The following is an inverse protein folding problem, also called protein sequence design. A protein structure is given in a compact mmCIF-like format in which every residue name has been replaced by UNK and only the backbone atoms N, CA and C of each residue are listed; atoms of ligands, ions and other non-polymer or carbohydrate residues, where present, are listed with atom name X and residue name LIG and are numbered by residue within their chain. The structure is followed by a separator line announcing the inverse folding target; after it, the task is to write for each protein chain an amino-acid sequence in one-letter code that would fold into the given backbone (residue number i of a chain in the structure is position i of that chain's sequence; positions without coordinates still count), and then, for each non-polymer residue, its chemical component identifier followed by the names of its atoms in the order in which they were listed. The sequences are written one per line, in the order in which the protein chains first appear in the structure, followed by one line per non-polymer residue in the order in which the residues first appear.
data_IF_828653629608
#
_entry.id   IF_828653629608
#
_cell.length_a   1.000
_cell.length_b   1.000
_cell.length_c   1.000
_cell.angle_alpha   90.00
_cell.angle_beta   90.00
_cell.angle_gamma   90.00
#
_symmetry.space_group_name_H-M   'P 1'
#
loop_
_entity.id
_entity.type
_entity.pdbx_description
1 polymer ?
#
# COMPACT_ATOMS: atom_id res chain seq x y z
N UNK A 1 -42.93 -44.24 61.13
CA UNK A 1 -43.99 -44.23 59.78
C UNK A 1 -43.52 -43.64 58.93
N UNK A 2 -43.27 -44.15 57.73
CA UNK A 2 -44.42 -44.47 57.03
C UNK A 2 -44.38 -43.21 55.26
N UNK A 3 -43.59 -43.62 54.24
CA UNK A 3 -43.85 -45.24 53.13
C UNK A 3 -43.29 -44.07 52.02
N UNK A 4 -42.61 -45.22 51.51
CA UNK A 4 -42.31 -45.77 49.98
C UNK A 4 -43.48 -44.52 48.86
N UNK A 5 -42.46 -44.51 48.04
CA UNK A 5 -42.85 -44.90 46.63
C UNK A 5 -41.63 -44.62 45.86
N UNK A 6 -41.68 -46.28 45.45
CA UNK A 6 -40.64 -46.15 43.70
C UNK A 6 -41.68 -45.73 42.83
N UNK A 7 -41.13 -45.16 40.92
CA UNK A 7 -41.56 -45.77 40.34
C UNK A 7 -40.40 -45.03 39.34
N UNK A 8 -39.82 -45.84 38.94
CA UNK A 8 -39.96 -46.42 37.37
C UNK A 8 -39.34 -45.58 36.39
N UNK A 9 -38.50 -46.50 35.67
CA UNK A 9 -37.31 -45.93 34.50
C UNK A 9 -37.71 -45.51 33.16
N UNK A 10 -37.19 -44.60 32.73
CA UNK A 10 -37.02 -44.75 31.08
C UNK A 10 -36.06 -44.22 30.65
N UNK A 11 -35.43 -45.01 29.54
CA UNK A 11 -34.40 -45.04 28.27
C UNK A 11 -34.17 -43.41 28.10
N UNK A 12 -32.67 -43.97 28.37
CA UNK A 12 -31.83 -42.71 28.31
C UNK A 12 -31.41 -43.16 26.78
N UNK A 13 -31.97 -42.35 25.88
CA UNK A 13 -31.56 -42.06 24.30
C UNK A 13 -30.31 -41.11 24.54
N UNK A 14 -29.29 -42.02 24.37
CA UNK A 14 -27.60 -41.45 23.71
C UNK A 14 -28.31 -40.57 22.43
N UNK A 15 -28.00 -39.75 22.55
CA UNK A 15 -27.91 -38.23 21.07
C UNK A 15 -26.39 -38.39 21.05
N UNK A 16 -26.38 -39.29 19.63
CA UNK A 16 -24.72 -39.42 19.41
C UNK A 16 -24.58 -37.71 19.32
N UNK A 17 -23.76 -37.01 19.56
CA UNK A 17 -23.08 -35.94 19.68
C UNK A 17 -21.50 -36.00 18.82
N UNK A 18 -22.07 -36.15 17.06
CA UNK A 18 -21.29 -36.58 16.46
C UNK A 18 -21.29 -35.06 15.50
N UNK A 19 -21.24 -33.74 16.68
CA UNK A 19 -21.01 -32.35 15.72
C UNK A 19 -19.86 -32.29 16.02
N UNK A 20 -18.72 -31.91 15.02
CA UNK A 20 -17.22 -31.79 14.98
C UNK A 20 -17.59 -30.30 15.62
N UNK A 21 -16.99 -30.01 16.75
CA UNK A 21 -17.57 -28.22 17.41
C UNK A 21 -16.47 -27.68 16.55
N UNK A 22 -16.42 -26.63 15.61
CA UNK A 22 -15.62 -26.06 14.99
C UNK A 22 -15.77 -25.09 16.04
N UNK A 23 -14.10 -25.14 16.64
CA UNK A 23 -13.99 -23.72 17.52
C UNK A 23 -13.22 -22.92 16.87
N UNK A 24 -13.57 -21.84 17.17
CA UNK A 24 -13.16 -20.61 16.07
C UNK A 24 -11.62 -20.18 16.49
N UNK A 25 -10.77 -20.86 15.63
CA UNK A 25 -9.46 -20.62 16.48
C UNK A 25 -9.37 -19.55 17.06
N UNK A 26 -8.25 -19.64 18.50
CA UNK A 26 -8.39 -18.52 19.35
C UNK A 26 -7.12 -17.65 18.87
N UNK A 27 -7.11 -16.66 18.92
CA UNK A 27 -6.30 -15.29 18.83
C UNK A 27 -4.71 -15.46 18.32
N UNK A 28 -3.93 -16.48 19.43
CA UNK A 28 -2.71 -17.22 19.36
C UNK A 28 -2.73 -18.29 18.41
N UNK A 29 -3.46 -18.83 18.19
CA UNK A 29 -3.62 -19.91 17.25
C UNK A 29 -3.69 -19.38 15.35
N UNK A 30 -4.77 -18.47 15.50
CA UNK A 30 -4.51 -17.57 13.98
C UNK A 30 -3.17 -16.52 14.20
N UNK A 31 -2.75 -16.16 15.11
CA UNK A 31 -1.27 -15.62 14.61
C UNK A 31 -0.11 -16.84 14.43
N UNK A 32 -0.09 -17.95 15.12
CA UNK A 32 0.78 -19.00 14.52
C UNK A 32 0.85 -19.75 13.33
N UNK A 33 -0.51 -19.70 13.15
CA UNK A 33 -0.88 -19.74 11.53
C UNK A 33 -0.21 -19.10 10.47
N UNK A 34 -0.75 -17.38 10.67
CA UNK A 34 -0.23 -16.62 10.44
C UNK A 34 1.67 -16.53 9.74
N UNK A 35 1.95 -17.09 11.17
CA UNK A 35 3.75 -16.96 11.36
C UNK A 35 4.37 -17.98 9.95
N UNK A 36 3.42 -19.34 10.09
CA UNK A 36 4.07 -20.37 9.59
C UNK A 36 3.57 -20.27 7.82
N UNK A 37 2.03 -19.23 7.71
CA UNK A 37 2.47 -18.92 6.47
C UNK A 37 2.80 -18.14 5.63
N UNK A 38 3.74 -17.15 6.48
CA UNK A 38 4.92 -15.71 6.51
C UNK A 38 5.82 -16.43 5.89
N UNK A 39 6.39 -17.44 6.78
CA UNK A 39 7.55 -18.22 6.26
C UNK A 39 7.35 -19.12 5.04
N UNK A 40 6.39 -19.92 4.58
CA UNK A 40 5.96 -20.27 3.59
C UNK A 40 6.31 -19.67 2.48
N UNK A 41 5.37 -18.81 2.39
CA UNK A 41 5.10 -17.22 1.68
C UNK A 41 6.48 -16.80 1.10
N UNK A 42 7.32 -16.68 2.42
CA UNK A 42 8.67 -15.62 1.98
C UNK A 42 9.32 -16.84 1.54
N UNK A 43 9.43 -18.28 1.28
CA UNK A 43 10.43 -19.08 1.04
C UNK A 43 10.18 -19.30 -0.66
N UNK A 44 8.62 -19.40 -0.88
CA UNK A 44 8.19 -19.36 -2.40
C UNK A 44 8.79 -18.38 -3.27
N UNK A 45 8.34 -17.24 -2.24
CA UNK A 45 8.38 -15.94 -3.25
C UNK A 45 10.14 -15.95 -3.70
N UNK A 46 11.29 -16.26 -2.83
CA UNK A 46 12.65 -16.26 -2.91
C UNK A 46 13.10 -17.24 -3.88
N UNK A 47 12.54 -18.69 -4.19
CA UNK A 47 12.33 -19.54 -4.90
C UNK A 47 12.17 -19.55 -6.59
N UNK A 48 10.66 -18.83 -6.55
CA UNK A 48 10.25 -18.47 -7.60
C UNK A 48 10.69 -16.83 -8.46
N UNK A 49 11.09 -15.82 -7.51
CA UNK A 49 11.57 -14.74 -8.04
C UNK A 49 12.25 -14.00 -7.23
N UNK A 50 13.66 -15.17 -6.91
CA UNK A 50 15.21 -14.46 -6.40
C UNK A 50 15.34 -13.03 -7.21
N UNK A 51 15.57 -13.60 -9.07
CA UNK A 51 16.19 -12.21 -9.31
C UNK A 51 15.46 -11.36 -9.54
N UNK A 52 14.29 -11.13 -9.41
CA UNK A 52 13.50 -10.00 -9.55
C UNK A 52 13.54 -9.06 -8.34
N UNK A 53 13.58 -10.10 -7.53
CA UNK A 53 13.42 -9.56 -6.11
C UNK A 53 15.09 -8.87 -5.30
N UNK A 54 16.18 -9.35 -5.83
CA UNK A 54 17.37 -8.84 -6.35
C UNK A 54 17.56 -7.66 -7.00
N UNK A 55 17.16 -7.67 -8.62
CA UNK A 55 16.46 -6.37 -9.20
C UNK A 55 15.81 -5.41 -8.52
N UNK A 56 14.97 -5.44 -7.97
CA UNK A 56 14.28 -4.56 -6.72
C UNK A 56 14.76 -4.04 -5.68
N UNK A 57 15.66 -5.10 -5.22
CA UNK A 57 16.58 -4.30 -4.11
C UNK A 57 17.25 -3.32 -4.08
N UNK A 58 18.24 -3.53 -5.42
CA UNK A 58 19.01 -2.60 -6.02
C UNK A 58 18.67 -1.55 -6.47
N UNK A 59 17.20 -1.36 -7.39
CA UNK A 59 16.70 -0.04 -7.79
C UNK A 59 15.69 0.64 -6.47
N UNK A 60 15.91 -0.10 -5.64
CA UNK A 60 14.95 0.84 -4.62
C UNK A 60 15.44 2.19 -4.14
N UNK A 61 15.05 3.22 -3.81
CA UNK A 61 15.16 4.46 -3.41
C UNK A 61 14.53 4.60 -2.28
N UNK A 62 15.52 5.26 -1.56
CA UNK A 62 15.33 6.23 0.00
C UNK A 62 14.95 7.28 -0.17
N UNK A 63 14.12 8.01 -0.16
CA UNK A 63 14.01 9.71 -0.06
C UNK A 63 13.98 9.94 1.44
N UNK A 64 14.51 10.64 1.62
CA UNK A 64 14.67 11.26 3.04
C UNK A 64 14.16 12.23 3.27
N UNK A 65 14.21 12.83 4.40
CA UNK A 65 12.81 13.68 5.16
C UNK A 65 12.71 15.12 4.39
N UNK A 66 11.91 15.25 3.69
CA UNK A 66 11.61 16.97 2.99
C UNK A 66 12.12 16.43 1.61
N UNK A 67 12.49 15.64 1.25
CA UNK A 67 13.14 15.25 -0.24
C UNK A 67 12.11 14.64 -0.95
N UNK A 68 10.58 13.76 -0.24
CA UNK A 68 9.53 14.03 -1.47
C UNK A 68 8.74 14.52 -1.69
N UNK A 69 9.19 15.69 -0.94
CA UNK A 69 8.42 16.71 -1.29
C UNK A 69 8.62 17.81 -1.84
N UNK A 70 9.89 17.92 -1.91
CA UNK A 70 10.81 18.69 -2.79
C UNK A 70 10.55 18.25 -4.53
N UNK A 71 10.17 16.98 -4.68
CA UNK A 71 10.00 16.48 -6.06
C UNK A 71 9.33 17.69 -7.03
N UNK A 72 10.09 17.51 -8.10
CA UNK A 72 9.34 18.01 -9.22
C UNK A 72 8.88 17.16 -10.63
N UNK A 73 7.77 17.34 -11.18
CA UNK A 73 7.82 16.39 -12.52
C UNK A 73 7.10 17.42 -13.43
N UNK A 74 6.91 16.85 -14.79
CA UNK A 74 6.47 17.56 -15.79
C UNK A 74 6.86 18.72 -16.28
N UNK A 75 5.49 19.70 -16.21
CA UNK A 75 6.07 21.75 -16.85
C UNK A 75 7.43 21.90 -15.27
N UNK A 76 6.72 21.78 -14.55
CA UNK A 76 7.69 21.94 -12.93
C UNK A 76 8.78 21.35 -13.38
N UNK A 77 9.29 20.70 -13.40
CA UNK A 77 10.64 19.78 -13.55
C UNK A 77 11.36 20.72 -14.58
N UNK A 78 10.54 20.91 -15.87
CA UNK A 78 11.30 21.06 -17.30
C UNK A 78 11.54 22.91 -16.73
N UNK A 79 10.43 23.50 -16.28
CA UNK A 79 11.04 24.50 -15.82
C UNK A 79 12.02 25.06 -15.28
N UNK A 80 11.96 24.15 -13.87
CA UNK A 80 13.41 24.54 -13.10
C UNK A 80 14.48 23.72 -13.82
N UNK A 81 14.44 22.95 -14.57
CA UNK A 81 15.79 22.49 -15.31
C UNK A 81 16.39 23.74 -16.23
N UNK A 82 15.21 24.73 -16.63
CA UNK A 82 15.64 25.65 -17.97
C UNK A 82 16.38 27.03 -16.90
N UNK A 83 15.64 27.16 -15.75
CA UNK A 83 16.41 27.99 -14.54
C UNK A 83 17.80 27.70 -14.15
N UNK A 84 17.83 26.34 -13.90
CA UNK A 84 19.24 25.98 -13.53
C UNK A 84 19.99 25.94 -14.53
N UNK A 85 19.94 26.06 -15.58
CA UNK A 85 20.81 25.78 -16.85
C UNK A 85 21.23 27.21 -17.11
N UNK A 86 20.15 28.28 -17.20
CA UNK A 86 20.30 29.53 -16.75
C UNK A 86 21.39 30.18 -15.69
N UNK A 87 21.20 29.61 -14.98
CA UNK A 87 22.11 30.13 -13.83
C UNK A 87 23.09 29.64 -13.54
N UNK A 88 23.29 28.77 -14.15
CA UNK A 88 24.90 27.79 -14.40
C UNK A 88 25.64 28.78 -15.57
N UNK A 89 25.22 29.28 -17.07
CA UNK A 89 25.38 29.80 -17.76
C UNK A 89 25.82 31.27 -17.62
N UNK A 90 24.91 31.71 -16.50
CA UNK A 90 25.76 32.96 -15.79
C UNK A 90 26.83 33.46 -15.05
N UNK A 91 26.48 31.92 -14.01
CA UNK A 91 27.87 31.56 -13.03
C UNK A 91 29.05 31.44 -14.18
N UNK A 92 29.33 30.47 -15.37
CA UNK A 92 30.09 30.15 -15.87
C UNK A 92 30.91 31.34 -16.47
N UNK A 93 29.54 32.15 -17.36
CA UNK A 93 30.26 33.54 -17.58
C UNK A 93 30.83 34.66 -16.32
N UNK A 94 30.20 34.84 -15.79
CA UNK A 94 30.75 35.42 -14.57
C UNK A 94 32.51 35.05 -13.68
N UNK A 95 32.44 33.70 -13.95
CA UNK A 95 33.97 32.73 -13.83
C UNK A 95 34.94 32.96 -15.00
N UNK A 96 34.50 33.32 -16.35
CA UNK A 96 35.24 33.64 -17.34
C UNK A 96 35.48 34.83 -17.09
N UNK A 97 34.75 35.99 -16.37
CA UNK A 97 34.91 37.36 -16.63
C UNK A 97 35.85 37.92 -15.46
N UNK A 98 36.13 36.86 -14.56
CA UNK A 98 36.72 37.08 -13.25
C UNK A 98 38.25 36.54 -13.74
N UNK A 99 39.14 37.81 -13.53
CA UNK A 99 40.52 37.60 -13.69
C UNK A 99 40.96 36.05 -12.67
N UNK A 100 41.90 35.62 -13.26
CA UNK A 100 42.33 34.29 -12.89
C UNK A 100 43.18 34.43 -11.20
N UNK A 101 42.09 34.16 -10.41
CA UNK A 101 42.21 34.02 -8.74
C UNK A 101 40.78 34.04 -7.98
N UNK A 102 39.78 34.15 -8.54
CA UNK A 102 39.10 34.00 -7.58
C UNK A 102 38.00 32.68 -7.54
N UNK A 103 38.58 31.79 -6.74
CA UNK A 103 38.11 30.49 -6.20
C UNK A 103 36.72 30.46 -6.05
N UNK A 104 36.17 31.58 -5.43
CA UNK A 104 34.90 31.36 -5.01
C UNK A 104 33.59 31.70 -6.00
N UNK A 105 34.01 32.41 -7.16
CA UNK A 105 33.47 31.86 -8.59
C UNK A 105 33.50 30.94 -9.12
N UNK A 106 34.90 30.34 -9.29
CA UNK A 106 34.79 28.74 -9.64
C UNK A 106 33.85 27.59 -8.68
N UNK A 107 33.89 27.83 -7.86
CA UNK A 107 32.99 27.16 -6.45
C UNK A 107 31.57 26.94 -6.74
N UNK A 108 31.30 28.44 -7.21
CA UNK A 108 29.75 28.86 -7.38
C UNK A 108 29.51 28.16 -8.70
N UNK A 109 30.43 28.42 -9.53
CA UNK A 109 30.16 27.69 -11.34
C UNK A 109 30.10 26.20 -11.34
N UNK A 110 30.46 25.80 -10.39
CA UNK A 110 30.76 24.23 -10.48
C UNK A 110 29.55 23.22 -8.96
N UNK A 111 28.97 24.25 -8.07
CA UNK A 111 27.59 23.66 -7.69
C UNK A 111 26.11 23.87 -8.59
N UNK A 112 26.49 25.18 -9.43
CA UNK A 112 25.33 25.47 -10.13
C UNK A 112 25.54 24.54 -11.14
N UNK A 113 26.65 24.30 -12.19
CA UNK A 113 26.54 23.54 -13.21
C UNK A 113 26.26 21.62 -12.48
N UNK A 114 26.09 21.17 -11.63
CA UNK A 114 25.69 20.39 -10.64
C UNK A 114 24.34 20.54 -10.72
N UNK A 115 23.86 21.39 -10.03
CA UNK A 115 22.48 21.50 -9.43
C UNK A 115 21.55 21.40 -11.41
N UNK A 116 22.24 22.14 -12.24
CA UNK A 116 21.71 22.08 -13.81
C UNK A 116 21.63 20.89 -13.72
N UNK A 117 22.66 19.57 -14.27
CA UNK A 117 23.14 18.10 -14.29
C UNK A 117 21.36 17.55 -13.36
N UNK A 118 21.75 17.77 -11.90
CA UNK A 118 20.24 17.23 -11.56
C UNK A 118 19.21 17.67 -11.81
N UNK A 119 18.74 18.56 -12.34
CA UNK A 119 17.77 19.13 -12.77
C UNK A 119 17.12 18.92 -14.21
N UNK A 120 18.57 18.78 -15.41
CA UNK A 120 18.20 17.57 -16.20
C UNK A 120 17.86 16.51 -16.14
N UNK A 121 18.48 15.71 -15.62
CA UNK A 121 18.59 14.34 -15.20
C UNK A 121 16.65 14.22 -14.11
N UNK A 122 16.56 14.99 -13.80
CA UNK A 122 15.14 14.82 -13.30
C UNK A 122 14.11 15.35 -14.45
N UNK A 123 14.45 16.14 -15.45
CA UNK A 123 13.59 16.58 -16.77
C UNK A 123 13.82 15.56 -17.53
N UNK A 124 14.67 14.68 -18.03
CA UNK A 124 14.91 13.93 -18.61
C UNK A 124 13.69 12.24 -19.22
N UNK A 125 13.13 12.83 -19.95
CA UNK A 125 11.81 11.62 -20.23
C UNK A 125 12.23 10.16 -20.39
N UNK A 126 13.72 9.72 -20.51
CA UNK A 126 14.36 8.45 -20.75
C UNK A 126 14.68 8.14 -19.12
N UNK A 127 15.31 9.12 -18.83
CA UNK A 127 15.43 8.51 -17.51
C UNK A 127 14.41 8.52 -15.87
N UNK A 128 13.92 7.96 -15.20
CA UNK A 128 12.79 7.52 -14.83
C UNK A 128 11.57 8.59 -14.49
N UNK A 129 11.73 9.94 -15.05
CA UNK A 129 10.70 10.81 -15.27
C UNK A 129 9.76 10.75 -16.23
N UNK A 130 9.02 9.66 -15.56
CA UNK A 130 7.73 9.38 -16.85
C UNK A 130 7.16 10.56 -17.40
N UNK A 131 7.05 10.47 -19.06
CA UNK A 131 6.42 11.17 -19.90
C UNK A 131 5.11 11.85 -19.10
N UNK A 132 4.96 13.54 -18.86
CA UNK A 132 3.98 14.48 -18.33
C UNK A 132 2.84 13.32 -18.61
N UNK A 133 1.86 13.13 -17.47
CA UNK A 133 0.60 12.44 -18.04
C UNK A 133 0.08 13.89 -18.76
N UNK A 134 -0.42 13.00 -20.01
CA UNK A 134 -1.56 13.54 -21.15
C UNK A 134 -3.17 13.91 -20.76
N UNK A 135 -3.17 13.15 -18.92
CA UNK A 135 -4.46 12.94 -18.76
C UNK A 135 -4.82 14.91 -18.13
N UNK A 136 -5.66 15.95 -18.75
CA UNK A 136 -5.96 16.98 -17.95
C UNK A 136 -6.82 16.83 -16.51
N UNK A 137 -7.32 15.82 -16.17
CA UNK A 137 -7.88 14.84 -15.12
C UNK A 137 -7.75 14.27 -14.00
N UNK A 138 -7.16 14.04 -12.96
CA UNK A 138 -7.06 12.67 -11.88
C UNK A 138 -8.74 11.73 -11.73
N UNK A 139 -8.84 10.53 -12.59
CA UNK A 139 -10.04 9.89 -12.08
C UNK A 139 -9.38 9.62 -10.82
N UNK A 140 -10.85 9.42 -10.25
CA UNK A 140 -10.97 8.62 -8.43
C UNK A 140 -11.94 7.67 -8.52
N UNK A 141 -11.26 6.29 -8.09
CA UNK A 141 -12.55 5.25 -7.79
C UNK A 141 -11.96 4.73 -6.48
N UNK A 142 -13.25 4.20 -5.82
CA UNK A 142 -13.17 4.22 -4.09
C UNK A 142 -13.58 2.68 -4.24
N UNK A 143 -12.48 1.64 -4.15
CA UNK A 143 -13.26 0.37 -3.05
C UNK A 143 -12.61 0.03 -1.74
N UNK A 144 -13.99 -1.12 -1.45
CA UNK A 144 -13.72 -1.74 -0.20
C UNK A 144 -13.09 -3.10 -0.12
N UNK A 145 -12.12 -2.91 -1.20
CA UNK A 145 -10.73 -3.74 -1.38
C UNK A 145 -9.40 -4.03 -0.38
N UNK A 146 -8.74 -4.39 0.11
CA UNK A 146 -7.36 -4.86 0.13
C UNK A 146 -6.71 -3.88 -1.43
N UNK A 147 -5.44 -3.48 -1.01
CA UNK A 147 -4.67 -2.77 -1.96
C UNK A 147 -4.15 -3.92 -2.92
N UNK A 148 -3.54 -5.13 -2.74
CA UNK A 148 -3.26 -6.28 -3.92
C UNK A 148 -4.66 -6.63 -4.52
N UNK A 149 -6.07 -6.70 -4.31
CA UNK A 149 -7.22 -6.92 -5.02
C UNK A 149 -7.37 -5.87 -5.98
N UNK A 150 -7.06 -4.24 -5.17
CA UNK A 150 -7.42 -3.27 -6.12
C UNK A 150 -6.75 -3.24 -7.52
N UNK A 151 -5.09 -3.90 -7.06
CA UNK A 151 -4.06 -4.24 -8.49
C UNK A 151 -4.75 -4.85 -9.27
N UNK A 152 -5.48 -5.93 -8.97
CA UNK A 152 -5.89 -7.10 -10.23
C UNK A 152 -6.68 -6.59 -10.71
N UNK A 153 -7.90 -5.69 -10.04
CA UNK A 153 -9.18 -5.71 -10.44
C UNK A 153 -8.60 -4.02 -11.12
N UNK A 154 -8.62 -3.08 -10.66
CA UNK A 154 -8.61 -1.00 -10.83
C UNK A 154 -7.70 -0.57 -11.30
N UNK A 155 -6.13 -1.48 -11.27
CA UNK A 155 -4.95 -0.22 -11.99
C UNK A 155 -5.04 -0.58 -13.18
N UNK A 156 -4.47 0.42 -13.40
CA UNK A 156 -4.22 0.21 -15.29
C UNK A 156 -2.59 1.04 -15.59
N UNK A 157 -1.98 0.59 -16.40
CA UNK A 157 -0.86 1.27 -16.65
C UNK A 157 0.11 1.17 -15.39
N UNK A 158 1.22 1.71 -15.32
CA UNK A 158 2.15 1.87 -14.41
C UNK A 158 1.55 2.18 -13.14
N UNK A 159 1.78 1.50 -12.14
CA UNK A 159 1.01 1.50 -11.13
C UNK A 159 1.81 1.66 -9.72
N UNK A 160 1.44 2.12 -8.52
CA UNK A 160 2.10 2.36 -7.52
C UNK A 160 0.93 2.12 -6.13
N UNK A 161 1.46 1.16 -5.17
CA UNK A 161 0.93 0.98 -3.89
C UNK A 161 1.16 1.76 -2.83
N UNK A 162 0.70 2.66 -1.71
CA UNK A 162 0.85 2.79 -0.95
C UNK A 162 0.77 1.90 -0.18
N UNK A 163 2.36 1.80 0.59
CA UNK A 163 2.32 1.33 2.10
C UNK A 163 2.48 1.49 3.47
N UNK A 164 1.02 1.43 4.12
CA UNK A 164 1.10 2.28 5.22
C UNK A 164 2.29 1.55 6.02
N UNK A 165 3.37 1.59 6.14
CA UNK A 165 4.93 0.73 6.77
C UNK A 165 5.12 1.15 7.59
N UNK A 166 5.47 0.17 8.61
CA UNK A 166 5.80 0.35 9.88
C UNK A 166 7.29 1.06 10.19
N UNK A 167 7.50 1.73 11.01
CA UNK A 167 8.41 3.23 10.39
C UNK A 167 9.80 2.53 11.09
N UNK A 168 10.29 1.59 11.77
CA UNK A 168 11.35 0.87 11.95
C UNK A 168 11.61 -0.63 12.07
N UNK A 169 10.66 -1.33 11.35
CA UNK A 169 10.58 -2.79 11.51
C UNK A 169 9.85 -2.90 10.03
N UNK A 170 11.03 -3.58 9.13
CA UNK A 170 9.95 -4.17 7.96
C UNK A 170 8.99 -4.78 8.04
N UNK A 171 8.03 -4.47 7.35
CA UNK A 171 6.72 -5.71 7.23
C UNK A 171 6.42 -5.48 8.64
N UNK A 172 6.30 -4.73 9.89
CA UNK A 172 5.45 -4.71 10.65
C UNK A 172 5.12 -5.67 11.68
N UNK A 173 6.33 -6.62 11.90
CA UNK A 173 6.19 -7.90 12.40
C UNK A 173 5.57 -9.22 11.84
N UNK A 174 5.71 -9.22 10.08
CA UNK A 174 4.71 -10.22 9.12
C UNK A 174 5.25 -11.38 9.43
N UNK A 175 6.83 -11.58 10.12
CA UNK A 175 7.33 -12.73 10.46
C UNK A 175 6.57 -13.81 11.73
N UNK A 176 6.48 -12.74 12.38
CA UNK A 176 5.52 -12.71 13.57
C UNK A 176 3.67 -12.95 13.75
N UNK A 177 3.56 -13.01 12.45
CA UNK A 177 2.00 -13.27 12.62
C UNK A 177 1.24 -12.28 12.55
N UNK A 178 1.30 -10.78 12.47
CA UNK A 178 1.03 -9.43 12.52
C UNK A 178 0.18 -9.53 11.40
N UNK A 179 -1.37 -8.70 11.32
CA UNK A 179 -1.99 -8.47 10.66
C UNK A 179 -2.60 -7.48 10.41
N UNK A 180 -2.34 -6.78 9.21
CA UNK A 180 -2.72 -5.30 8.57
C UNK A 180 -2.79 -5.15 7.27
N UNK A 181 -2.67 -3.89 6.76
CA UNK A 181 -2.16 -3.41 5.10
C UNK A 181 -0.74 -3.68 4.86
N UNK A 182 -0.13 -3.46 5.92
CA UNK A 182 1.60 -3.69 5.29
C UNK A 182 1.72 -5.34 5.08
N UNK A 183 1.36 -6.47 6.02
CA UNK A 183 1.62 -7.45 6.18
C UNK A 183 0.52 -7.92 4.79
N UNK A 184 -0.77 -7.79 4.63
CA UNK A 184 -1.43 -8.20 3.38
C UNK A 184 -0.50 -7.87 2.32
N UNK A 185 0.05 -7.15 1.92
CA UNK A 185 1.24 -6.38 0.93
C UNK A 185 2.29 -7.72 0.93
N UNK A 186 2.86 -7.93 2.02
CA UNK A 186 3.88 -8.75 2.49
C UNK A 186 3.54 -10.25 2.08
N UNK A 187 1.92 -10.68 2.58
CA UNK A 187 1.44 -12.28 1.73
C UNK A 187 1.51 -12.60 0.37
N UNK A 188 0.77 -11.56 -0.30
CA UNK A 188 0.65 -11.63 -1.76
C UNK A 188 1.80 -11.13 -3.15
N UNK A 189 3.10 -10.74 -2.08
CA UNK A 189 4.47 -10.26 -3.05
C UNK A 189 5.12 -10.93 -2.64
N UNK A 190 6.46 -10.39 -3.27
CA UNK A 190 8.15 -10.38 -3.09
C UNK A 190 8.69 -9.28 -1.98
N UNK A 191 7.49 -8.35 -1.32
CA UNK A 191 7.92 -7.05 -0.55
C UNK A 191 8.78 -7.53 0.61
N UNK A 192 8.43 -8.68 1.10
CA UNK A 192 8.81 -8.34 2.46
C UNK A 192 10.67 -8.71 2.72
N UNK A 193 10.95 -9.95 1.61
CA UNK A 193 12.48 -9.97 1.87
C UNK A 193 13.56 -8.35 1.05
N UNK A 194 12.79 -7.89 0.09
CA UNK A 194 13.35 -6.27 -0.23
C UNK A 194 12.81 -5.88 1.13
N UNK A 195 12.26 -5.22 1.67
CA UNK A 195 11.65 -4.54 3.39
C UNK A 195 12.84 -5.17 4.20
N UNK A 196 13.58 -6.17 4.52
CA UNK A 196 14.42 -7.38 4.99
C UNK A 196 15.79 -6.49 4.51
N UNK A 197 16.09 -6.28 3.78
CA UNK A 197 17.48 -6.15 2.81
C UNK A 197 17.48 -4.44 3.55
N UNK A 198 16.63 -3.69 3.40
CA UNK A 198 16.87 -2.21 3.79
C UNK A 198 16.74 -1.64 4.75
N UNK A 199 16.76 -2.92 5.99
CA UNK A 199 16.83 -2.62 7.46
C UNK A 199 17.82 -2.12 8.03
N UNK A 200 18.90 -2.01 7.41
CA UNK A 200 20.42 -0.89 8.00
C UNK A 200 19.94 0.47 7.70
N UNK A 201 19.88 0.62 6.12
CA UNK A 201 19.59 2.09 5.48
C UNK A 201 18.47 2.80 5.92
N UNK A 202 17.50 2.02 6.14
CA UNK A 202 15.82 2.54 6.52
C UNK A 202 15.63 2.44 7.88
N UNK A 203 15.21 1.18 7.93
CA UNK A 203 14.60 0.84 9.07
C UNK A 203 15.55 1.46 10.55
N UNK A 204 16.35 1.25 10.57
CA UNK A 204 17.45 1.38 11.54
C UNK A 204 18.22 2.79 11.55
N UNK A 205 17.80 3.81 10.24
CA UNK A 205 18.40 4.80 10.36
C UNK A 205 16.86 6.16 11.27
N UNK A 206 15.42 5.11 11.16
CA UNK A 206 14.43 5.48 11.63
C UNK A 206 14.45 6.23 12.94
N UNK A 207 14.67 4.69 13.67
CA UNK A 207 14.73 4.89 15.03
C UNK A 207 15.11 6.19 15.61
N UNK A 208 16.09 7.38 15.43
CA UNK A 208 16.06 8.39 15.78
C UNK A 208 15.15 9.71 15.78
N UNK A 209 14.16 9.48 14.65
CA UNK A 209 13.26 10.68 13.97
C UNK A 209 11.72 10.12 14.38
N UNK A 210 11.45 9.28 15.34
CA UNK A 210 10.45 9.24 15.84
C UNK A 210 9.31 10.08 16.45
N UNK A 211 10.08 11.06 16.68
CA UNK A 211 9.19 12.58 16.67
C UNK A 211 7.81 12.52 17.87
N UNK A 212 8.36 11.13 18.75
CA UNK A 212 6.41 10.89 19.49
C UNK A 212 5.53 10.21 18.76
N UNK A 213 5.62 9.83 17.62
CA UNK A 213 4.78 9.06 17.08
C UNK A 213 4.47 9.53 15.25
N UNK A 214 5.10 10.85 15.28
CA UNK A 214 4.30 11.62 14.20
C UNK A 214 5.42 10.99 13.30
N UNK A 215 6.38 10.53 13.48
CA UNK A 215 7.44 10.06 12.46
C UNK A 215 8.04 11.34 11.39
N UNK A 216 8.68 10.78 10.86
CA UNK A 216 9.25 11.61 9.49
C UNK A 216 8.47 10.98 8.39
N UNK A 217 8.97 12.11 7.01
CA UNK A 217 8.23 11.74 5.95
C UNK A 217 9.50 10.81 4.85
N UNK A 218 10.28 10.49 5.65
CA UNK A 218 10.97 9.32 5.03
C UNK A 218 10.37 8.14 4.19
N UNK A 219 10.32 7.93 2.80
CA UNK A 219 10.08 7.02 2.43
C UNK A 219 11.32 5.99 1.68
N UNK A 220 10.34 4.57 1.48
CA UNK A 220 11.62 3.79 0.60
C UNK A 220 10.15 3.54 -0.54
N UNK A 221 11.21 3.96 -1.98
CA UNK A 221 10.57 3.75 -3.02
C UNK A 221 10.75 2.39 -3.66
N UNK A 222 10.32 1.58 -3.49
CA UNK A 222 10.36 -0.23 -4.61
C UNK A 222 10.01 -0.67 -5.73
N UNK A 223 10.73 -0.22 -6.92
CA UNK A 223 9.88 -0.82 -8.17
C UNK A 223 9.75 -1.57 -8.20
N UNK A 224 8.83 -2.10 -9.27
CA UNK A 224 8.75 -3.36 -9.84
C UNK A 224 8.56 -4.41 -8.63
N UNK A 225 7.64 -4.69 -7.46
CA UNK A 225 7.34 -5.36 -7.14
C UNK A 225 6.49 -6.55 -7.25
N UNK A 226 6.50 -7.70 -7.46
CA UNK A 226 5.64 -8.90 -7.97
C UNK A 226 4.74 -9.37 -6.89
N UNK A 227 3.82 -9.08 -7.68
CA UNK A 227 2.45 -9.73 -6.86
C UNK A 227 1.74 -11.25 -7.59
N UNK A 228 1.66 -11.82 -6.84
CA UNK A 228 1.06 -13.24 -7.08
C UNK A 228 -0.30 -13.55 -6.58
N UNK A 229 -1.63 -13.53 -7.32
CA UNK A 229 -2.54 -13.98 -6.31
C UNK A 229 -3.38 -14.90 -7.90
N UNK A 230 -3.85 -16.03 -7.20
CA UNK A 230 -5.05 -16.91 -8.10
C UNK A 230 -4.11 -17.98 -9.21
N UNK A 231 -3.13 -17.16 -9.45
CA UNK A 231 -1.92 -18.06 -10.36
C UNK A 231 -1.22 -16.67 -11.25
N UNK A 232 -2.21 -15.62 -11.26
CA UNK A 232 -1.75 -14.48 -11.46
C UNK A 232 -0.63 -13.92 -11.56
N UNK A 233 0.15 -13.42 -12.00
CA UNK A 233 1.52 -12.40 -11.86
C UNK A 233 1.53 -11.12 -12.23
N UNK A 234 0.89 -9.85 -11.29
CA UNK A 234 1.40 -8.25 -11.37
C UNK A 234 2.50 -7.99 -10.92
N UNK A 235 2.88 -6.36 -11.57
CA UNK A 235 4.38 -5.31 -11.52
C UNK A 235 3.43 -4.71 -10.56
N UNK A 236 4.14 -4.00 -9.90
CA UNK A 236 3.53 -2.58 -8.80
C UNK A 236 4.54 -1.94 -8.30
N UNK A 237 4.92 -0.62 -8.28
CA UNK A 237 6.06 -0.05 -7.23
C UNK A 237 5.01 -0.51 -6.17
N UNK A 238 5.92 0.22 -4.81
CA UNK A 238 5.54 0.00 -3.80
C UNK A 238 6.22 1.09 -2.79
N UNK A 239 5.58 1.87 -2.52
CA UNK A 239 5.91 3.19 -1.65
C UNK A 239 5.86 2.67 -0.04
N UNK A 240 6.65 2.48 0.21
CA UNK A 240 6.37 2.67 1.96
C UNK A 240 7.14 4.11 2.71
N UNK A 241 6.08 4.40 3.27
CA UNK A 241 5.73 5.46 4.09
C UNK A 241 5.35 5.70 5.58
N UNK A 242 5.38 5.64 6.56
CA UNK A 242 4.92 5.89 7.79
C UNK A 242 3.71 6.65 8.07
N UNK A 243 2.74 5.87 8.81
CA UNK A 243 1.60 7.09 8.67
C UNK A 243 1.72 7.60 10.52
N UNK A 244 1.71 8.73 10.26
CA UNK A 244 1.60 9.21 11.89
C UNK A 244 0.33 9.40 12.55
N UNK A 245 0.69 9.12 13.70
CA UNK A 245 -0.01 8.37 14.61
C UNK A 245 -0.78 9.52 15.80
N UNK A 246 -1.64 10.18 15.19
CA UNK A 246 -2.17 11.72 16.39
C UNK A 246 -2.58 11.22 17.02
N UNK A 247 -3.03 9.88 17.59
CA UNK A 247 -3.56 9.88 19.28
C UNK A 247 -2.93 9.57 19.97
N UNK A 248 -1.49 8.45 19.61
CA UNK A 248 -0.74 8.82 20.82
C UNK A 248 0.66 10.22 20.93
N UNK A 249 0.54 11.13 19.62
CA UNK A 249 1.22 11.97 19.51
C UNK A 249 0.95 13.12 20.64
N UNK A 250 -0.52 13.30 20.53
CA UNK A 250 -1.56 14.35 21.70
C UNK A 250 -1.34 13.41 22.69
N UNK A 251 -1.27 12.32 23.19
CA UNK A 251 -0.48 11.78 24.74
C UNK A 251 0.88 11.92 25.02
N UNK A 252 1.58 12.24 24.08
CA UNK A 252 2.95 12.23 24.43
C UNK A 252 3.43 14.65 23.86
N UNK A 253 2.01 14.86 24.74
CA UNK A 253 2.10 15.75 24.62
C UNK A 253 2.53 16.68 23.49
N UNK A 254 2.62 16.10 22.07
CA UNK A 254 2.29 16.99 21.01
C UNK A 254 1.24 18.05 20.70
N UNK A 255 1.42 19.34 19.72
CA UNK A 255 0.45 19.99 19.47
C UNK A 255 -0.49 19.42 18.28
N UNK A 256 -2.05 19.64 17.96
CA UNK A 256 -2.79 19.57 17.25
C UNK A 256 -1.91 20.08 15.73
N UNK A 257 -1.43 20.99 15.73
CA UNK A 257 -1.02 21.81 14.64
C UNK A 257 0.35 20.66 13.93
N UNK A 258 1.05 20.47 14.89
CA UNK A 258 2.04 19.33 14.63
C UNK A 258 1.78 18.08 13.63
N UNK A 259 0.73 17.49 14.55
CA UNK A 259 -0.15 16.41 13.96
C UNK A 259 -0.90 16.63 12.57
N UNK A 260 -1.31 17.97 12.33
CA UNK A 260 -1.64 18.20 10.91
C UNK A 260 -0.82 18.02 10.00
N UNK A 261 0.08 19.18 10.40
CA UNK A 261 1.37 19.02 9.27
C UNK A 261 2.01 17.59 9.30
N UNK A 262 2.00 16.78 9.67
CA UNK A 262 2.66 15.62 10.10
C UNK A 262 2.10 14.78 8.86
N UNK A 263 0.16 15.08 8.94
CA UNK A 263 -0.40 14.39 7.81
C UNK A 263 -0.50 15.00 6.52
N UNK A 264 -0.08 16.35 6.67
CA UNK A 264 -0.04 16.93 5.43
C UNK A 264 1.40 16.41 4.36
N UNK A 265 2.37 16.80 5.64
CA UNK A 265 3.81 16.31 4.88
C UNK A 265 3.43 15.31 3.88
N UNK A 266 2.63 13.96 4.71
CA UNK A 266 3.20 12.82 4.38
C UNK A 266 2.34 12.88 3.02
N UNK A 267 0.83 13.40 2.99
CA UNK A 267 0.23 13.56 1.97
C UNK A 267 0.58 13.91 0.60
N UNK A 268 1.79 15.30 0.82
CA UNK A 268 2.22 16.29 -0.10
C UNK A 268 3.06 14.55 -0.46
N UNK A 269 3.76 14.52 0.00
CA UNK A 269 5.20 13.49 -0.29
C UNK A 269 4.47 12.16 -0.83
N UNK A 270 3.60 11.36 -0.58
CA UNK A 270 3.07 10.47 -1.38
C UNK A 270 2.82 10.69 -2.94
N UNK A 271 1.82 11.84 -3.07
CA UNK A 271 1.53 12.26 -4.32
C UNK A 271 2.93 12.60 -5.16
N UNK A 272 3.87 13.58 -4.65
CA UNK A 272 4.70 14.34 -5.48
C UNK A 272 5.53 12.60 -5.73
N UNK A 273 5.95 11.99 -5.06
CA UNK A 273 7.14 10.55 -5.53
C UNK A 273 6.28 9.91 -6.43
N UNK A 274 4.79 9.81 -6.50
CA UNK A 274 3.86 9.17 -7.30
C UNK A 274 4.30 10.11 -8.84
N UNK A 275 3.71 11.18 -8.75
CA UNK A 275 3.72 12.08 -10.29
C UNK A 275 5.38 11.84 -10.65
N UNK A 276 6.23 11.94 -9.86
CA UNK A 276 7.83 11.99 -10.28
C UNK A 276 8.01 10.95 -10.53
N UNK A 277 7.49 9.50 -10.61
CA UNK A 277 8.02 8.22 -10.91
C UNK A 277 7.26 8.07 -12.25
N UNK A 278 6.24 9.28 -12.73
CA UNK A 278 5.32 8.53 -14.04
C UNK A 278 4.17 7.08 -13.33
N UNK A 279 3.88 7.80 -12.45
CA UNK A 279 2.59 6.94 -11.81
C UNK A 279 1.16 6.80 -12.66
N UNK A 280 0.73 5.96 -13.07
CA UNK A 280 -0.41 6.48 -14.05
C UNK A 280 -1.38 5.74 -13.08
N UNK A 281 -1.45 4.59 -12.39
CA UNK A 281 -2.42 4.55 -10.88
C UNK A 281 -2.16 4.65 -9.81
N UNK A 282 -2.32 5.46 -8.69
CA UNK A 282 -1.84 5.36 -7.66
C UNK A 282 -3.08 4.73 -6.80
N UNK A 283 -2.76 3.66 -5.64
CA UNK A 283 -3.60 2.75 -5.10
C UNK A 283 -3.05 3.21 -3.55
N UNK A 284 -3.89 3.89 -2.42
CA UNK A 284 -3.57 4.51 -1.58
C UNK A 284 -4.79 3.98 -0.57
N UNK A 285 -4.63 3.53 1.13
CA UNK A 285 -5.71 2.63 1.57
C UNK A 285 -6.39 4.27 2.12
N UNK A 286 -6.71 4.22 3.35
CA UNK A 286 -7.46 5.72 4.27
C UNK A 286 -6.26 5.86 5.33
N UNK A 287 -5.44 6.58 4.66
CA UNK A 287 -4.14 6.56 4.75
C UNK A 287 -4.44 7.86 6.99
N UNK A 288 -3.31 7.50 7.35
CA UNK A 288 -4.02 8.19 8.65
C UNK A 288 -5.14 7.95 9.78
N UNK A 289 -6.54 7.31 8.79
CA UNK A 289 -7.44 6.95 9.31
C UNK A 289 -7.87 6.04 10.64
N UNK A 290 -8.72 6.14 11.01
CA UNK A 290 -8.66 4.89 12.02
C UNK A 290 -8.63 5.04 13.65
N UNK A 291 -7.67 3.77 13.98
CA UNK A 291 -6.71 4.25 15.29
C UNK A 291 -5.38 5.15 15.05
N UNK A 292 -5.37 5.35 13.76
CA UNK A 292 -3.76 6.80 13.62
C UNK A 292 -4.87 7.78 14.10
N UNK A 293 -5.76 7.76 14.31
CA UNK A 293 -6.72 9.24 14.91
C UNK A 293 -7.00 10.63 14.14
N UNK A 294 -7.08 10.41 12.50
CA UNK A 294 -6.82 11.46 12.16
C UNK A 294 -8.56 11.17 11.32
N UNK A 295 -9.10 12.50 11.42
CA UNK A 295 -10.60 12.42 11.19
C UNK A 295 -10.67 12.27 9.43
N UNK A 296 -11.70 11.50 8.84
CA UNK A 296 -11.34 11.18 7.55
C UNK A 296 -12.02 12.43 6.57
N UNK A 297 -12.38 13.14 7.01
CA UNK A 297 -13.23 14.61 6.54
C UNK A 297 -11.38 15.51 5.88
N UNK A 298 -10.74 15.37 7.22
CA UNK A 298 -9.48 16.05 6.82
C UNK A 298 -8.30 14.91 6.18
N UNK A 299 -8.72 13.60 6.10
CA UNK A 299 -7.87 13.33 5.02
C UNK A 299 -7.96 13.71 3.72
N UNK A 300 -9.59 13.54 3.16
CA UNK A 300 -10.33 13.69 2.18
C UNK A 300 -10.05 15.10 1.91
N UNK A 301 -10.09 16.35 2.51
CA UNK A 301 -9.90 17.31 2.25
C UNK A 301 -8.47 17.60 1.77
N UNK A 302 -7.44 17.41 2.21
CA UNK A 302 -5.89 17.11 2.16
C UNK A 302 -5.64 16.84 0.62
N UNK A 303 -6.40 15.50 0.63
CA UNK A 303 -6.36 14.76 -1.07
C UNK A 303 -6.67 15.66 -1.86
N UNK A 304 -8.17 15.98 -2.17
CA UNK A 304 -8.94 16.96 -2.71
C UNK A 304 -7.93 18.41 -2.92
N UNK A 305 -7.55 19.08 -2.35
CA UNK A 305 -6.72 20.34 -2.40
C UNK A 305 -5.54 19.44 -3.17
N UNK A 306 -4.80 18.54 -2.89
CA UNK A 306 -3.43 18.04 -3.65
C UNK A 306 -3.88 18.04 -5.23
N UNK A 307 -5.21 17.05 -5.43
CA UNK A 307 -5.38 17.18 -6.99
C UNK A 307 -5.95 17.79 -7.13
N UNK A 308 -6.71 18.99 -6.91
CA UNK A 308 -7.46 20.00 -7.31
C UNK A 308 -6.40 21.36 -8.11
N UNK A 309 -5.02 20.88 -7.17
CA UNK A 309 -3.93 22.15 -7.51
C UNK A 309 -3.13 21.38 -8.46
N UNK A 310 -2.67 19.98 -8.72
CA UNK A 310 -1.94 19.50 -9.63
C UNK A 310 -3.08 18.57 -10.18
N UNK A 311 -3.90 19.02 -11.38
CA UNK A 311 -4.95 18.37 -11.92
C UNK A 311 -4.18 17.33 -13.25
N UNK A 312 -4.16 16.05 -13.18
CA UNK A 312 -3.35 15.20 -13.97
C UNK A 312 -2.03 14.44 -14.00
N UNK A 313 -1.56 14.86 -12.90
CA UNK A 313 -0.22 15.06 -11.80
C UNK A 313 -0.24 13.26 -11.69
N UNK A 314 -1.47 12.62 -10.97
CA UNK A 314 -1.57 11.02 -11.15
C UNK A 314 -2.42 11.27 -11.92
N UNK A 315 -2.67 10.32 -13.11
CA UNK A 315 -3.96 10.59 -14.05
C UNK A 315 -5.24 9.53 -13.14
N UNK A 316 -4.46 8.33 -12.01
CA UNK A 316 -5.84 7.51 -11.58
C UNK A 316 -5.71 7.67 -10.39
N UNK A 317 -6.66 7.50 -9.04
CA UNK A 317 -6.45 7.21 -7.72
C UNK A 317 -7.48 6.61 -7.26
N UNK A 318 -7.08 5.13 -7.24
CA UNK A 318 -7.84 4.19 -6.28
C UNK A 318 -7.71 3.98 -4.75
N UNK A 319 -8.46 4.67 -4.18
CA UNK A 319 -9.00 4.45 -2.84
C UNK A 319 -9.04 3.26 -2.25
N UNK A 320 -8.62 2.16 -1.78
CA UNK A 320 -8.48 0.85 -1.27
C UNK A 320 -8.88 1.10 0.22
N UNK A 321 -10.04 1.63 0.64
CA UNK A 321 -10.74 2.21 2.00
C UNK A 321 -11.75 0.77 2.83
N UNK A 322 -11.46 0.70 4.13
CA UNK A 322 -12.31 -0.29 4.74
C UNK A 322 -13.66 0.55 4.50
N UNK A 323 -14.98 -0.47 4.16
CA UNK A 323 -15.94 -0.34 4.47
C UNK A 323 -16.77 0.88 5.36
N UNK A 324 -15.96 1.07 6.17
CA UNK A 324 -16.36 2.44 7.36
C UNK A 324 -16.09 3.76 6.92
N UNK A 325 -15.68 3.71 6.53
CA UNK A 325 -14.90 5.11 5.52
C UNK A 325 -15.28 5.16 3.71
N UNK A 326 -15.49 4.10 3.41
CA UNK A 326 -15.74 4.46 1.84
C UNK A 326 -16.92 5.10 1.52
N UNK A 327 -17.71 5.58 2.08
CA UNK A 327 -19.19 6.06 1.96
C UNK A 327 -18.46 7.74 1.83
N UNK A 328 -17.97 7.77 2.74
CA UNK A 328 -17.07 9.52 2.84
C UNK A 328 -16.36 9.74 1.58
N UNK A 329 -15.64 8.64 1.40
CA UNK A 329 -14.74 8.66 0.02
C UNK A 329 -15.47 8.78 -1.23
N UNK A 330 -16.40 8.58 -1.12
CA UNK A 330 -17.38 8.24 -2.64
C UNK A 330 -18.08 9.41 -2.68
N UNK A 331 -18.86 10.09 -1.40
CA UNK A 331 -19.35 11.56 -1.14
C UNK A 331 -18.57 12.40 -2.13
N UNK A 332 -17.38 12.37 -0.95
CA UNK A 332 -16.36 14.05 -1.16
C UNK A 332 -16.04 13.78 -2.80
N UNK A 333 -15.33 12.26 -3.36
CA UNK A 333 -14.92 12.38 -5.11
C UNK A 333 -15.92 12.14 -5.38
N UNK A 334 -17.12 11.96 -5.52
CA UNK A 334 -18.58 11.76 -6.46
C UNK A 334 -18.04 10.60 -7.30
N UNK A 335 -17.36 9.87 -6.71
CA UNK A 335 -17.20 8.05 -7.06
C UNK A 335 -18.71 7.39 -7.13
N UNK A 336 -18.60 6.72 -7.99
CA UNK A 336 -19.79 6.10 -8.24
C UNK A 336 -20.20 4.44 -7.33
N UNK A 337 -21.46 4.44 -6.64
CA UNK A 337 -21.44 2.80 -6.04
C UNK A 337 -21.03 1.87 -6.53
N UNK A 338 -20.42 1.20 -6.32
CA UNK A 338 -19.68 0.05 -6.99
C UNK A 338 -20.82 -1.00 -7.18
N UNK A 339 -21.14 -1.05 -8.70
CA UNK A 339 -22.53 -2.21 -8.97
C UNK A 339 -22.27 -3.41 -8.07
N UNK A 340 -23.77 -3.69 -6.88
CA UNK A 340 -23.76 -5.05 -6.64
C UNK A 340 -24.16 -5.56 -7.71
N UNK A 341 -23.31 -6.56 -7.71
CA UNK A 341 -23.54 -7.82 -8.22
C UNK A 341 -25.05 -8.59 -7.94
N UNK A 342 -26.05 -8.32 -9.42
CA UNK A 342 -27.07 -8.47 -9.21
C UNK A 342 -27.41 -9.97 -8.17
N UNK A 343 -28.03 -10.20 -7.29
CA UNK A 343 -28.40 -11.44 -6.72
C UNK A 343 -28.52 -12.71 -7.58
N UNK A 344 -27.77 -13.30 -7.51
CA UNK A 344 -27.83 -14.69 -8.36
C UNK A 344 -29.15 -15.14 -8.11
N UNK A 345 -30.16 -14.65 -8.51
CA UNK A 345 -31.23 -15.73 -8.55
C UNK A 345 -31.12 -16.80 -8.83
N UNK A 346 -30.97 -17.74 -8.55
CA UNK A 346 -30.92 -19.18 -8.06
C UNK A 346 -32.24 -19.32 -8.78
N UNK A 347 -32.62 -19.81 -9.85
CA UNK A 347 -33.70 -20.39 -10.46
C UNK A 347 -34.06 -21.81 -9.49
N UNK A 348 -34.97 -21.51 -8.44
CA UNK A 348 -35.84 -23.12 -7.90
C UNK A 348 -36.39 -23.30 -9.18
N UNK A 349 -35.51 -24.42 -9.45
CA UNK A 349 -36.22 -25.35 -10.49
C UNK A 349 -37.23 -26.00 -9.66
N UNK A 350 -38.90 -25.41 -10.00
CA UNK A 350 -39.74 -26.38 -9.80
C UNK A 350 -40.13 -27.49 -10.24
N UNK A 351 -39.26 -28.01 -10.56
CA UNK A 351 -39.17 -29.38 -11.08
C UNK A 351 -39.50 -30.31 -9.71
N UNK A 352 -41.06 -30.49 -9.67
CA UNK A 352 -41.49 -31.87 -9.52
C UNK A 352 -40.68 -32.98 -8.08
N UNK A 353 -40.92 -32.36 -6.68
CA UNK A 353 -40.71 -33.35 -6.05
C UNK A 353 -41.75 -34.63 -5.72
N UNK A 354 -41.75 -35.17 -6.81
CA UNK A 354 -42.43 -36.77 -6.50
C UNK A 354 -40.87 -37.80 -6.73
N UNK A 355 -40.59 -38.31 -5.49
CA UNK A 355 -40.20 -39.44 -5.52
C UNK A 355 -38.48 -39.80 -6.16
N UNK A 356 -36.94 -39.74 -5.62
CA UNK A 356 -36.26 -41.08 -5.23
C UNK A 356 -35.51 -40.10 -4.27
N UNK A 357 -34.94 -40.40 -3.12
CA UNK A 357 -34.26 -40.70 -2.37
C UNK A 357 -32.79 -41.55 -2.31
N UNK A 358 -32.68 -42.01 -3.81
CA UNK A 358 -31.60 -43.26 -4.14
C UNK A 358 -30.69 -42.29 -4.83
N UNK A 359 -31.22 -41.47 -5.75
CA UNK A 359 -30.60 -41.22 -6.69
C UNK A 359 -28.90 -40.74 -6.53
N UNK A 360 -28.23 -40.44 -5.73
CA UNK A 360 -27.18 -40.57 -5.23
C UNK A 360 -26.15 -41.58 -5.51
N UNK A 361 -26.46 -42.76 -4.73
CA UNK A 361 -25.86 -44.06 -4.88
C UNK A 361 -26.04 -45.00 -5.87
N UNK A 362 -26.59 -44.84 -7.26
CA UNK A 362 -26.34 -45.31 -8.50
C UNK A 362 -25.07 -44.18 -9.20
N UNK A 363 -24.41 -43.29 -8.71
CA UNK A 363 -23.43 -42.38 -9.67
C UNK A 363 -21.94 -43.69 -9.71
N UNK A 364 -21.93 -44.17 -11.01
CA UNK A 364 -20.76 -44.39 -10.84
C UNK A 364 -19.58 -43.45 -11.05
N UNK A 365 -18.53 -43.91 -10.42
CA UNK A 365 -17.37 -42.65 -10.17
C UNK A 365 -16.30 -43.35 -11.23
N UNK A 366 -15.54 -42.33 -11.50
CA UNK A 366 -14.45 -42.94 -12.65
C UNK A 366 -13.19 -43.98 -12.00
N UNK A 367 -12.52 -44.71 -12.65
CA UNK A 367 -11.64 -45.74 -12.09
C UNK A 367 -10.78 -45.02 -11.10
N UNK A 368 -10.39 -45.72 -9.94
CA UNK A 368 -9.17 -44.67 -9.01
C UNK A 368 -9.90 -44.12 -7.92
N UNK A 369 -11.36 -43.75 -7.98
CA UNK A 369 -11.88 -42.92 -6.50
C UNK A 369 -12.09 -43.52 -5.45
N UNK A 370 -11.68 -43.46 -4.69
CA UNK A 370 -12.41 -44.41 -3.52
C UNK A 370 -12.79 -43.39 -2.45
N UNK A 371 -14.17 -42.91 -2.00
CA UNK A 371 -15.04 -42.72 -0.81
C UNK A 371 -14.35 -43.37 0.53
N UNK A 372 -13.46 -42.78 1.43
CA UNK A 372 -13.57 -42.66 2.67
C UNK A 372 -14.54 -42.01 3.76
#
# INVERSE_FOLDING_TARGET
MAEFNEHDGRGGRERGRGGRDMRRPNRDEQREERRREAARHTGLMKAAFGRETDEAIENARIYEEGEGRALLWGAEAAAAARVAKAAAEMAEADAEGAQAGNEEACEAAEIAEEAAEAAEEAADPDGAAGAAPTATETTVKVVTSFAPEALYRDATGKTMIVDPGAFTRPGGAYEDGAFGPEQILCSESNLYPILVAHKRDFYDKNRDYRRGSLFTDRALYVPEVLFSRGGDVRRADVLVIAEPVRAFALENHRSERECDKALADRIEAIFRIAAANGTETLIVGAFGCGRNGYPVEQVIELIQNWIAEHPGAVPNVVFAVPRMHADAFREAFGAPEPERPAPVVVAEDEGDREGDDEGWRNVELPEGITLR
#
